data_IF_234261155941
#
_entry.id   IF_234261155941
#
_cell.length_a   1.000
_cell.length_b   1.000
_cell.length_c   1.000
_cell.angle_alpha   90.00
_cell.angle_beta   90.00
_cell.angle_gamma   90.00
#
_symmetry.space_group_name_H-M   'P 1'
#
loop_
_entity.id
_entity.type
_entity.pdbx_description
1 polymer ?
#
# COMPACT_ATOMS: atom_id res chain seq x y z
N UNK A 1 -23.58 -8.95 -38.58
CA UNK A 1 -24.12 -8.15 -36.70
C UNK A 1 -22.90 -8.58 -36.51
N UNK A 2 -21.58 -7.45 -35.87
CA UNK A 2 -20.97 -7.68 -35.11
C UNK A 2 -21.04 -7.35 -33.60
N UNK A 3 -20.97 -7.64 -32.78
CA UNK A 3 -20.97 -8.50 -31.16
C UNK A 3 -20.48 -6.85 -30.83
N UNK A 4 -20.77 -6.22 -30.15
CA UNK A 4 -19.77 -5.42 -29.69
C UNK A 4 -19.99 -5.89 -28.17
N UNK A 5 -18.78 -5.98 -27.94
CA UNK A 5 -18.16 -6.61 -26.38
C UNK A 5 -17.71 -4.87 -25.71
N UNK A 6 -19.10 -4.49 -25.36
CA UNK A 6 -18.71 -3.90 -24.48
C UNK A 6 -17.45 -4.53 -23.08
N UNK A 7 -16.72 -3.95 -23.05
CA UNK A 7 -15.49 -4.16 -22.04
C UNK A 7 -16.19 -3.58 -20.68
N UNK A 8 -16.70 -3.80 -19.98
CA UNK A 8 -16.70 -3.49 -18.47
C UNK A 8 -15.56 -3.64 -18.13
N UNK A 9 -14.78 -2.37 -17.79
CA UNK A 9 -14.26 -1.71 -17.11
C UNK A 9 -14.52 -2.14 -15.62
N UNK A 10 -13.33 -3.27 -15.41
CA UNK A 10 -13.52 -3.59 -14.04
C UNK A 10 -13.08 -2.59 -13.21
N UNK A 11 -14.12 -2.12 -12.38
CA UNK A 11 -14.09 -1.13 -11.76
C UNK A 11 -12.71 -0.99 -10.78
N UNK A 12 -11.47 -0.14 -10.88
CA UNK A 12 -10.53 0.12 -10.48
C UNK A 12 -10.39 -0.16 -9.08
N UNK A 13 -10.44 -1.15 -8.21
CA UNK A 13 -10.47 -0.91 -7.07
C UNK A 13 -9.06 -0.06 -6.60
N UNK A 14 -9.13 0.90 -6.23
CA UNK A 14 -7.87 1.90 -5.63
C UNK A 14 -7.61 0.95 -4.51
N UNK A 15 -7.12 -0.06 -4.85
CA UNK A 15 -6.00 -0.71 -3.56
C UNK A 15 -5.20 0.31 -3.18
N UNK A 16 -5.16 0.71 -1.99
CA UNK A 16 -4.22 1.70 -1.15
C UNK A 16 -3.28 0.72 -1.15
N UNK A 17 -2.59 0.63 -1.32
CA UNK A 17 -1.24 -0.81 -0.92
C UNK A 17 0.02 0.58 -0.45
N UNK A 18 0.31 -0.44 0.84
CA UNK A 18 0.80 0.38 1.78
C UNK A 18 2.27 -0.29 2.06
N UNK A 19 3.70 0.02 1.33
CA UNK A 19 4.90 -1.27 1.36
C UNK A 19 5.45 -0.87 2.63
N UNK A 20 5.22 -2.26 3.53
CA UNK A 20 6.22 -2.85 4.90
C UNK A 20 7.84 -3.29 4.65
N UNK A 21 9.26 -2.60 5.36
CA UNK A 21 9.74 -3.52 5.45
C UNK A 21 9.49 -4.12 6.60
N UNK A 22 9.57 -5.39 6.83
CA UNK A 22 9.52 -6.51 7.89
C UNK A 22 10.90 -6.42 8.71
N UNK A 23 10.92 -6.19 9.62
CA UNK A 23 12.16 -6.83 10.42
C UNK A 23 11.43 -7.36 11.99
N UNK A 24 12.24 -8.77 12.04
CA UNK A 24 12.14 -9.43 13.40
C UNK A 24 13.51 -9.17 14.20
N UNK A 25 13.36 -8.93 15.44
CA UNK A 25 14.42 -8.87 16.34
C UNK A 25 14.01 -8.99 17.61
N UNK A 26 14.58 -9.91 18.70
CA UNK A 26 14.30 -10.43 19.66
C UNK A 26 12.82 -11.01 19.97
N UNK A 27 12.27 -11.73 18.83
CA UNK A 27 11.41 -12.62 18.96
C UNK A 27 9.78 -11.66 18.46
N UNK A 28 10.21 -10.00 18.15
CA UNK A 28 9.18 -9.15 18.46
C UNK A 28 9.18 -8.96 16.45
N UNK A 29 8.20 -9.33 16.14
CA UNK A 29 7.91 -8.49 14.58
C UNK A 29 7.57 -7.01 14.50
N UNK A 30 8.25 -6.37 13.80
CA UNK A 30 7.95 -4.59 13.75
C UNK A 30 8.22 -4.47 12.10
N UNK A 31 7.31 -3.72 11.65
CA UNK A 31 6.71 -3.34 10.41
C UNK A 31 6.98 -2.05 9.93
N UNK A 32 7.55 -1.82 9.70
CA UNK A 32 8.06 -0.12 8.94
C UNK A 32 7.53 0.03 7.64
N UNK A 33 6.84 1.29 7.59
CA UNK A 33 6.52 2.06 6.25
C UNK A 33 7.38 2.56 5.34
N UNK A 34 7.50 2.11 4.07
CA UNK A 34 8.60 2.34 3.03
C UNK A 34 8.23 3.71 2.43
N UNK A 35 6.66 3.45 1.92
CA UNK A 35 6.06 4.84 1.54
C UNK A 35 5.51 5.81 1.98
N UNK A 36 5.49 7.50 1.28
CA UNK A 36 4.93 8.34 2.00
C UNK A 36 3.74 8.45 2.75
N UNK A 37 2.83 7.66 2.47
CA UNK A 37 1.73 7.37 3.08
C UNK A 37 1.81 6.64 4.15
N UNK A 38 2.64 5.58 4.31
CA UNK A 38 2.95 5.04 5.52
C UNK A 38 3.52 5.39 5.99
N UNK A 39 4.68 6.76 6.02
CA UNK A 39 5.02 7.40 6.99
C UNK A 39 4.43 8.41 7.52
N UNK A 40 3.12 8.96 6.91
CA UNK A 40 2.07 9.74 7.26
C UNK A 40 1.28 8.87 8.53
N UNK A 41 0.84 7.64 8.35
CA UNK A 41 0.14 6.92 9.11
C UNK A 41 0.75 7.02 10.61
N UNK A 42 2.24 6.58 10.29
CA UNK A 42 2.68 6.00 11.81
C UNK A 42 2.90 7.75 12.23
N UNK A 43 3.50 8.88 11.75
CA UNK A 43 3.20 9.86 12.42
C UNK A 43 1.73 10.81 12.78
N UNK A 44 0.63 10.49 12.38
CA UNK A 44 -0.39 10.47 12.67
C UNK A 44 -0.82 9.64 13.91
N UNK A 45 -0.32 8.22 14.39
CA UNK A 45 -0.12 7.60 15.17
C UNK A 45 0.74 8.14 16.19
N UNK A 46 1.38 8.93 15.89
CA UNK A 46 2.65 8.98 17.27
C UNK A 46 3.51 7.65 17.24
N UNK A 47 4.09 6.80 16.19
CA UNK A 47 4.56 5.97 16.35
C UNK A 47 5.58 5.86 15.42
N UNK A 48 6.88 4.94 14.96
CA UNK A 48 7.68 4.80 14.25
C UNK A 48 7.40 3.75 13.35
N UNK A 49 6.48 2.68 13.92
CA UNK A 49 6.71 1.40 12.62
C UNK A 49 4.68 1.20 13.25
N UNK A 50 3.99 0.57 12.18
CA UNK A 50 2.66 0.04 11.87
C UNK A 50 2.61 -0.98 13.51
N UNK A 51 2.19 -0.57 14.22
CA UNK A 51 1.68 -1.28 14.96
C UNK A 51 0.40 -2.74 14.77
N UNK A 52 0.21 -4.22 15.32
CA UNK A 52 -0.82 -4.77 14.48
C UNK A 52 -2.18 -4.17 14.67
N UNK A 53 -2.37 -4.01 15.46
CA UNK A 53 -4.14 -3.27 16.09
C UNK A 53 -3.93 -1.82 14.83
N UNK A 54 -2.90 -1.18 13.99
CA UNK A 54 -3.33 0.07 13.75
C UNK A 54 -3.16 -0.49 11.96
N UNK A 55 -2.57 -2.01 11.46
CA UNK A 55 -2.85 -2.58 10.52
C UNK A 55 -3.64 -3.31 10.26
N UNK A 56 -4.85 -3.82 11.43
CA UNK A 56 -5.87 -4.44 11.53
C UNK A 56 -7.37 -3.34 11.09
N UNK A 57 -7.08 -1.95 11.61
CA UNK A 57 -7.48 -0.82 11.29
C UNK A 57 -8.01 -0.23 9.92
N UNK A 58 -6.69 0.09 9.81
CA UNK A 58 -6.40 0.23 8.32
C UNK A 58 -6.74 -0.69 6.98
N UNK A 59 -6.63 -1.98 7.44
CA UNK A 59 -7.12 -2.99 6.65
C UNK A 59 -9.08 -2.91 6.68
N UNK A 60 -9.15 -2.79 7.67
CA UNK A 60 -10.98 -2.43 7.38
C UNK A 60 -10.80 -1.39 6.60
N UNK A 61 -10.01 -0.40 6.40
CA UNK A 61 -10.43 1.23 6.15
C UNK A 61 -10.04 0.84 4.45
N UNK A 62 -9.71 -0.28 3.94
CA UNK A 62 -9.16 -0.58 2.48
C UNK A 62 -8.07 -0.58 2.28
N UNK A 63 -7.34 -0.49 3.29
CA UNK A 63 -5.44 -0.55 3.06
C UNK A 63 -5.16 -2.17 2.63
N UNK A 64 -3.71 -2.12 2.04
CA UNK A 64 -3.40 -3.15 1.75
C UNK A 64 -2.17 -2.96 2.36
N UNK A 65 -1.54 -3.80 3.20
CA UNK A 65 -0.22 -3.95 3.43
C UNK A 65 0.79 -5.16 2.86
N UNK A 66 1.66 -4.82 1.92
CA UNK A 66 2.79 -5.17 0.98
C UNK A 66 3.85 -5.42 1.80
N UNK A 67 4.74 -6.49 2.04
CA UNK A 67 6.21 -6.26 1.86
C UNK A 67 6.77 -5.55 1.19
N UNK A 68 8.05 -4.61 1.47
CA UNK A 68 8.92 -4.36 0.14
C UNK A 68 9.96 -5.38 -0.06
N UNK A 69 9.03 -6.27 -0.91
CA UNK A 69 9.74 -7.43 -1.38
C UNK A 69 10.32 -6.58 -3.25
N UNK A 70 11.51 -7.27 -3.95
CA UNK A 70 12.68 -6.39 -4.53
C UNK A 70 11.95 -6.71 -6.54
N UNK A 71 10.54 -6.22 -6.59
CA UNK A 71 9.60 -6.45 -7.71
C UNK A 71 9.26 -5.27 -7.99
N UNK A 72 9.55 -4.42 -8.84
CA UNK A 72 9.32 -3.84 -9.74
C UNK A 72 7.08 -3.43 -9.85
N UNK A 73 6.72 -2.27 -9.34
CA UNK A 73 5.37 -2.65 -9.68
C UNK A 73 4.41 -2.37 -8.58
N UNK A 74 4.73 -2.51 -7.29
CA UNK A 74 3.65 -1.61 -6.40
C UNK A 74 3.98 -0.20 -6.22
N UNK A 75 2.71 0.23 -6.41
CA UNK A 75 2.03 1.94 -6.57
C UNK A 75 1.99 2.12 -5.23
N UNK A 76 2.24 2.47 -3.98
CA UNK A 76 2.46 3.24 -3.07
C UNK A 76 1.77 4.84 -3.58
N UNK A 77 1.32 5.47 -3.57
CA UNK A 77 1.04 7.01 -3.88
C UNK A 77 2.69 7.60 -3.18
N UNK A 78 3.36 7.36 -2.97
CA UNK A 78 5.20 8.34 -3.44
C UNK A 78 4.33 9.34 -4.45
N UNK A 79 4.55 10.66 -3.87
CA UNK A 79 3.68 11.51 -4.65
C UNK A 79 4.00 12.15 -6.30
N UNK A 80 4.43 10.88 -7.04
CA UNK A 80 4.71 11.06 -8.47
C UNK A 80 3.72 10.18 -9.15
N UNK A 81 2.62 10.81 -9.28
CA UNK A 81 1.86 10.24 -10.55
C UNK A 81 3.25 10.61 -11.73
N UNK A 82 3.90 9.24 -11.98
CA UNK A 82 4.48 9.59 -13.34
C UNK A 82 3.22 9.33 -14.62
N UNK A 83 2.60 10.15 -14.69
CA UNK A 83 1.42 10.75 -16.12
C UNK A 83 2.53 10.77 -16.78
N UNK A 84 2.63 9.66 -17.89
CA UNK A 84 3.24 10.31 -19.60
C UNK A 84 4.33 10.67 -19.92
N UNK A 85 4.89 10.06 -20.87
CA UNK A 85 5.94 10.85 -22.36
C UNK A 85 7.12 10.77 -22.03
N UNK A 86 7.48 9.80 -22.90
CA UNK A 86 7.57 9.67 -24.77
C UNK A 86 7.35 8.60 -25.28
#
# INVERSE_FOLDING_TARGET
MSVNTNQHKEGITMEQIIKLKIKSRYGKTSYYPTCEDGRTMVRILGTKTLPEWAMLEFNRLGYVFKEEQNQNGIICKDGKFSNGGQ
#
